data_IF_435987596880
#
_entry.id   IF_435987596880
#
_cell.length_a   1.000
_cell.length_b   1.000
_cell.length_c   1.000
_cell.angle_alpha   90.00
_cell.angle_beta   90.00
_cell.angle_gamma   90.00
#
_symmetry.space_group_name_H-M   'P 1'
#
loop_
_entity.id
_entity.type
_entity.pdbx_description
1 polymer ?
#
# COMPACT_ATOMS: atom_id res chain seq x y z
N UNK A 1 5.74 8.71 2.19
CA UNK A 1 4.83 7.41 2.74
C UNK A 1 5.70 7.11 4.06
N UNK A 2 6.36 6.65 3.59
CA UNK A 2 7.72 6.24 4.68
C UNK A 2 8.42 7.65 5.44
N UNK A 3 8.40 8.33 4.99
CA UNK A 3 9.27 9.75 6.04
C UNK A 3 8.49 10.26 6.99
N UNK A 4 7.18 10.09 6.89
CA UNK A 4 6.17 10.36 7.68
C UNK A 4 6.34 9.30 9.02
N UNK A 5 6.06 8.36 8.90
CA UNK A 5 6.84 6.72 9.75
C UNK A 5 7.85 6.58 10.47
N UNK A 6 9.05 7.33 9.86
CA UNK A 6 10.41 7.16 10.16
C UNK A 6 10.08 8.48 11.10
N UNK A 7 10.01 10.05 10.48
CA UNK A 7 9.85 10.70 11.68
C UNK A 7 8.76 10.61 12.96
N UNK A 8 7.76 9.57 12.66
CA UNK A 8 6.86 9.34 14.43
C UNK A 8 7.85 8.43 15.24
N UNK A 9 8.47 7.37 14.18
CA UNK A 9 9.48 6.73 14.78
C UNK A 9 10.87 7.40 15.58
N UNK A 10 11.09 8.26 15.22
CA UNK A 10 12.12 9.23 15.82
C UNK A 10 12.01 10.02 17.25
N UNK A 11 10.79 10.32 16.95
CA UNK A 11 9.72 11.05 18.18
C UNK A 11 9.53 9.97 18.90
N UNK A 12 8.97 9.00 18.84
CA UNK A 12 8.18 8.21 19.60
C UNK A 12 9.38 6.93 19.89
N UNK A 13 10.23 7.12 20.33
CA UNK A 13 11.02 5.45 20.40
C UNK A 13 10.85 4.67 21.24
N UNK A 14 10.05 4.34 21.91
CA UNK A 14 9.61 3.65 23.32
C UNK A 14 8.49 2.79 22.56
N UNK A 15 8.52 1.25 22.84
CA UNK A 15 7.41 0.74 22.46
C UNK A 15 5.92 1.12 22.61
N UNK A 16 5.79 0.95 23.96
CA UNK A 16 4.43 1.31 24.43
C UNK A 16 3.67 2.64 23.71
N UNK A 17 4.28 3.12 23.15
CA UNK A 17 4.06 4.61 22.37
C UNK A 17 4.00 4.21 21.18
N UNK A 18 5.04 3.66 20.31
CA UNK A 18 5.00 3.30 18.77
C UNK A 18 5.44 1.87 18.72
N UNK A 19 4.40 0.43 18.24
CA UNK A 19 4.67 -0.86 18.05
C UNK A 19 5.20 -0.91 16.97
N UNK A 20 6.70 -0.93 16.80
CA UNK A 20 7.51 -2.01 15.38
C UNK A 20 6.57 -2.56 14.74
N UNK A 21 5.64 -3.29 15.50
CA UNK A 21 4.46 -4.61 13.94
C UNK A 21 3.55 -3.58 13.19
N UNK A 22 3.61 -2.24 13.68
CA UNK A 22 2.64 -1.60 12.87
C UNK A 22 3.57 -0.87 11.53
N UNK A 23 4.81 -0.87 11.37
CA UNK A 23 5.56 -1.16 10.17
C UNK A 23 5.40 -1.95 9.44
N UNK A 24 4.73 -3.28 9.83
CA UNK A 24 4.68 -4.27 8.67
C UNK A 24 3.49 -3.95 7.98
N UNK A 25 2.32 -3.12 8.66
CA UNK A 25 1.32 -2.70 7.47
C UNK A 25 1.87 -2.09 5.89
N UNK A 26 3.24 -0.91 6.55
CA UNK A 26 3.36 0.33 5.54
C UNK A 26 4.34 -0.63 4.30
N UNK A 27 4.95 -1.73 4.83
CA UNK A 27 5.66 -2.55 4.08
C UNK A 27 4.80 -3.56 2.93
N UNK A 28 3.61 -3.89 3.63
CA UNK A 28 2.50 -4.42 2.88
C UNK A 28 1.74 -4.01 1.41
N UNK A 29 2.00 -2.51 2.07
CA UNK A 29 1.72 -1.90 1.22
C UNK A 29 2.51 -0.73 -0.14
N UNK A 30 3.22 -1.25 0.41
CA UNK A 30 4.77 -0.89 -0.38
C UNK A 30 4.98 -2.10 -1.77
N UNK A 31 4.71 -3.42 -1.02
CA UNK A 31 4.21 -4.38 -1.93
C UNK A 31 3.59 -4.19 -2.49
N UNK A 32 2.24 -3.97 -2.44
CA UNK A 32 1.24 -4.08 -3.58
C UNK A 32 1.10 -2.73 -4.28
N UNK A 33 2.07 -1.90 -3.71
CA UNK A 33 2.60 -0.73 -5.04
C UNK A 33 3.48 -1.53 -6.03
N UNK A 34 4.56 -2.67 -5.86
CA UNK A 34 5.46 -3.04 -6.58
C UNK A 34 4.21 -3.55 -7.58
N UNK A 35 3.58 -4.97 -7.16
CA UNK A 35 2.40 -5.94 -7.98
C UNK A 35 1.67 -5.12 -8.47
N UNK A 36 0.94 -3.59 -7.87
CA UNK A 36 -0.06 -3.13 -9.33
C UNK A 36 0.76 -2.71 -10.02
N UNK A 37 1.76 -1.82 -10.04
CA UNK A 37 2.35 -1.21 -11.05
C UNK A 37 3.70 -1.96 -11.88
N UNK A 38 4.09 -3.30 -11.57
CA UNK A 38 4.95 -4.28 -12.46
C UNK A 38 4.38 -5.04 -13.58
N UNK A 39 2.77 -4.57 -13.77
CA UNK A 39 2.58 -5.29 -14.67
C UNK A 39 1.26 -3.95 -15.70
N UNK A 40 2.04 -4.47 -17.41
CA UNK A 40 1.76 -3.34 -17.68
C UNK A 40 0.51 -3.24 -18.29
N UNK A 41 -0.32 -2.18 -18.73
CA UNK A 41 -1.92 -2.02 -18.91
C UNK A 41 -2.06 -3.14 -20.46
N UNK A 42 -1.12 -3.15 -21.28
CA UNK A 42 -1.22 -3.77 -22.28
C UNK A 42 -1.67 -5.17 -21.92
N UNK A 43 -0.59 -5.87 -21.03
CA UNK A 43 -0.65 -7.63 -20.78
C UNK A 43 -2.13 -7.70 -20.04
N UNK A 44 -2.73 -6.57 -19.39
CA UNK A 44 -4.32 -6.75 -18.93
C UNK A 44 -5.64 -7.03 -19.83
N UNK A 45 -5.23 -6.11 -20.82
CA UNK A 45 -6.15 -6.42 -21.97
C UNK A 45 -5.77 -6.89 -23.34
N UNK A 46 -4.57 -7.58 -23.59
CA UNK A 46 -4.53 -8.78 -23.99
C UNK A 46 -3.39 -8.36 -25.30
N UNK A 47 -3.53 -7.42 -25.69
CA UNK A 47 -2.42 -7.03 -26.66
C UNK A 47 -1.52 -7.49 -26.86
N UNK A 48 -0.56 -8.16 -25.90
CA UNK A 48 0.20 -9.07 -25.97
C UNK A 48 0.49 -10.41 -27.60
N UNK A 49 1.02 -9.83 -28.26
CA UNK A 49 1.41 -11.32 -29.40
C UNK A 49 2.22 -12.74 -28.82
N UNK A 50 2.32 -12.96 -27.58
CA UNK A 50 2.46 -14.61 -27.39
C UNK A 50 1.50 -14.36 -26.36
N UNK A 51 0.90 -15.69 -26.48
CA UNK A 51 -0.25 -16.68 -25.70
C UNK A 51 0.62 -17.28 -25.10
N UNK A 52 1.80 -17.26 -23.54
CA UNK A 52 2.10 -17.86 -22.68
C UNK A 52 0.87 -18.62 -22.17
N UNK A 53 1.04 -19.98 -21.69
CA UNK A 53 0.28 -20.70 -21.06
C UNK A 53 -0.38 -20.19 -19.90
N UNK A 54 0.04 -18.96 -19.20
CA UNK A 54 -1.04 -18.47 -18.13
C UNK A 54 -1.21 -16.78 -18.04
N UNK A 55 -0.82 -16.30 -19.76
CA UNK A 55 -0.76 -14.68 -20.00
C UNK A 55 -1.51 -13.83 -19.55
N UNK A 56 -2.40 -13.56 -20.16
CA UNK A 56 -3.38 -12.56 -19.35
C UNK A 56 -4.29 -13.02 -18.18
N UNK A 57 -4.46 -14.46 -17.72
CA UNK A 57 -5.05 -14.44 -16.75
C UNK A 57 -4.01 -14.54 -15.53
N UNK A 58 -2.54 -14.36 -15.86
CA UNK A 58 -1.61 -14.58 -14.71
C UNK A 58 -1.63 -12.85 -13.96
N UNK A 59 -1.59 -12.41 -15.20
CA UNK A 59 -1.87 -10.94 -15.32
C UNK A 59 -2.35 -10.30 -14.19
N UNK A 60 -3.97 -10.60 -14.62
CA UNK A 60 -5.21 -10.50 -13.92
C UNK A 60 -4.56 -10.73 -12.08
N UNK A 61 -4.82 -12.17 -11.98
CA UNK A 61 -4.42 -13.07 -10.72
C UNK A 61 -3.49 -12.02 -9.73
N UNK A 62 -1.95 -11.65 -10.76
CA UNK A 62 -1.40 -10.65 -9.94
C UNK A 62 -1.32 -9.20 -9.39
N UNK A 63 -2.67 -8.35 -10.59
CA UNK A 63 -3.08 -7.37 -10.18
C UNK A 63 -4.12 -7.44 -9.04
N UNK A 64 -4.71 -8.30 -8.71
CA UNK A 64 -5.79 -8.95 -8.00
C UNK A 64 -5.02 -9.02 -6.75
N UNK A 65 -4.16 -9.67 -6.30
CA UNK A 65 -3.48 -9.95 -5.21
C UNK A 65 -3.00 -8.41 -4.49
N UNK A 66 -2.47 -7.39 -5.71
CA UNK A 66 -2.09 -6.16 -5.77
C UNK A 66 -3.05 -5.55 -4.51
N UNK A 67 -4.19 -5.78 -5.83
CA UNK A 67 -4.91 -5.03 -4.81
C UNK A 67 -5.70 -5.22 -3.49
N UNK A 68 -5.51 -6.51 -3.44
CA UNK A 68 -5.90 -7.48 -2.42
C UNK A 68 -5.00 -7.12 -1.01
N UNK A 69 -3.55 -7.19 -0.99
CA UNK A 69 -3.01 -6.60 0.02
C UNK A 69 -2.94 -4.64 0.23
N UNK A 70 -3.10 -3.84 -0.77
CA UNK A 70 -3.31 -2.73 -0.67
C UNK A 70 -4.53 -2.01 0.34
N UNK A 71 -6.05 -2.62 -0.24
CA UNK A 71 -6.87 -2.53 0.65
C UNK A 71 -6.62 -2.76 2.14
N UNK A 72 -6.02 -4.27 1.58
CA UNK A 72 -5.90 -4.90 3.30
C UNK A 72 -5.07 -4.38 4.05
N UNK A 73 -3.55 -3.51 3.79
CA UNK A 73 -2.96 -2.65 4.30
C UNK A 73 -3.71 -1.11 4.82
N UNK A 74 -4.29 -0.93 4.42
CA UNK A 74 -5.42 0.60 4.02
C UNK A 74 -6.56 0.32 5.66
N UNK A 75 -7.06 -0.30 5.52
CA UNK A 75 -7.78 -1.14 6.21
C UNK A 75 -7.30 -1.34 7.71
N UNK A 76 -6.67 -2.62 7.85
CA UNK A 76 -5.49 -2.13 8.97
C UNK A 76 -4.88 -1.23 9.14
N UNK A 77 -4.45 -0.28 8.67
CA UNK A 77 -3.94 0.95 9.06
C UNK A 77 -4.95 1.57 9.70
N UNK A 78 -6.50 2.29 9.56
CA UNK A 78 -7.28 2.66 9.61
C UNK A 78 -7.48 2.31 11.09
N UNK A 79 -7.99 0.83 11.32
CA UNK A 79 -7.93 0.10 12.43
C UNK A 79 -6.63 0.64 13.48
N UNK A 80 -5.70 0.11 13.04
CA UNK A 80 -4.53 0.76 14.07
C UNK A 80 -5.07 2.72 14.67
N UNK A 81 -4.62 3.26 13.75
CA UNK A 81 -5.65 4.45 13.61
C UNK A 81 -6.71 4.42 15.34
N UNK A 82 -7.56 4.07 14.56
CA UNK A 82 -8.75 4.34 15.31
C UNK A 82 -8.99 3.52 16.81
N UNK A 83 -8.68 2.22 16.50
CA UNK A 83 -9.26 1.16 17.23
C UNK A 83 -8.04 1.38 18.31
N UNK A 84 -6.51 1.33 17.86
CA UNK A 84 -5.50 1.41 19.43
C UNK A 84 -5.26 2.48 19.07
N UNK A 85 -4.77 4.04 18.76
CA UNK A 85 -4.84 5.09 19.09
C UNK A 85 -5.64 5.87 20.04
N UNK A 86 -6.66 6.16 19.09
CA UNK A 86 -8.25 7.23 19.51
C UNK A 86 -9.10 6.72 20.53
N UNK A 87 -9.38 5.25 19.97
CA UNK A 87 -10.70 4.72 21.34
C UNK A 87 -9.45 3.72 22.48
N UNK A 88 -8.62 2.88 22.28
CA UNK A 88 -8.31 2.00 23.91
C UNK A 88 -6.98 3.23 24.59
N UNK A 89 -6.08 3.97 23.89
CA UNK A 89 -4.93 4.70 24.90
C UNK A 89 -5.15 6.03 24.64
N UNK A 90 -6.52 6.95 25.14
CA UNK A 90 -5.84 8.08 25.69
C UNK A 90 -5.25 8.90 26.37
N UNK A 91 -4.00 8.06 26.55
CA UNK A 91 -2.58 8.57 27.26
C UNK A 91 -1.35 8.13 26.26
N UNK A 92 -1.61 7.82 25.45
CA UNK A 92 -0.53 7.78 24.13
C UNK A 92 -1.16 9.00 23.14
N UNK A 93 -0.02 9.79 22.67
CA UNK A 93 -0.01 10.72 21.79
C UNK A 93 -0.40 10.07 20.31
N UNK A 94 -1.60 10.52 19.84
CA UNK A 94 -2.39 9.72 18.42
C UNK A 94 -1.34 10.01 16.79
N UNK A 95 -0.35 11.15 17.46
CA UNK A 95 0.74 11.31 15.81
C UNK A 95 0.64 9.98 15.22
N UNK A 96 1.73 8.65 16.19
CA UNK A 96 1.77 7.41 15.12
C UNK A 96 1.20 6.75 14.42
N UNK A 97 -0.24 6.67 15.68
CA UNK A 97 -1.57 6.22 14.70
C UNK A 97 -1.70 7.16 13.13
N UNK A 98 -2.20 8.18 13.21
CA UNK A 98 -2.09 9.31 12.13
C UNK A 98 -1.02 8.74 10.97
N UNK A 99 0.51 8.67 11.45
CA UNK A 99 1.38 8.86 10.22
C UNK A 99 1.06 7.44 9.86
N UNK A 100 1.30 6.24 10.43
CA UNK A 100 0.74 4.72 9.88
C UNK A 100 -0.08 4.91 8.94
N UNK A 101 -1.46 5.36 9.44
CA UNK A 101 -2.75 5.88 8.32
C UNK A 101 -2.13 6.31 6.87
N UNK A 102 -1.52 7.49 7.39
CA UNK A 102 -0.95 8.10 6.08
C UNK A 102 -0.15 7.86 5.56
N UNK A 103 1.38 7.26 5.89
CA UNK A 103 2.15 6.13 5.46
C UNK A 103 0.94 5.27 4.24
N UNK A 104 -0.02 4.85 4.71
CA UNK A 104 -0.78 3.75 3.48
C UNK A 104 -1.77 4.40 2.50
N UNK A 105 -1.99 4.88 3.31
CA UNK A 105 -2.85 5.95 2.00
C UNK A 105 -2.00 6.67 0.94
N UNK A 106 -1.07 7.22 1.37
CA UNK A 106 -0.14 8.05 0.41
C UNK A 106 0.71 6.49 -0.81
N UNK A 107 0.83 5.87 0.12
CA UNK A 107 0.95 4.64 -0.96
C UNK A 107 0.07 3.88 -1.81
N UNK A 108 -0.76 3.88 -1.46
CA UNK A 108 -2.24 3.49 -1.60
C UNK A 108 -2.65 4.37 -2.87
N UNK A 109 -2.86 5.89 -2.97
CA UNK A 109 -2.76 6.78 -3.64
C UNK A 109 -1.46 6.33 -4.79
N UNK A 110 -0.48 6.21 -4.45
CA UNK A 110 0.56 6.99 -5.08
C UNK A 110 0.24 5.62 -6.10
N UNK A 111 -0.22 4.33 -5.96
CA UNK A 111 -0.31 3.05 -6.86
C UNK A 111 -1.29 3.57 -7.48
N UNK A 112 -1.96 4.00 -7.45
CA UNK A 112 -3.38 4.09 -8.41
C UNK A 112 -2.84 5.44 -9.38
N UNK A 113 -2.23 6.25 -8.93
CA UNK A 113 -1.88 7.02 -9.71
C UNK A 113 -0.96 6.68 -10.68
N UNK A 114 -0.21 6.05 -10.14
CA UNK A 114 1.17 5.53 -11.51
C UNK A 114 0.32 4.13 -12.12
N UNK A 115 -0.52 3.44 -11.60
CA UNK A 115 -0.87 2.56 -12.50
C UNK A 115 -1.89 3.53 -13.17
N UNK A 116 -3.19 4.31 -13.25
CA UNK A 116 -3.75 4.45 -14.31
C UNK A 116 -3.39 5.90 -14.96
N UNK A 117 -2.86 6.95 -14.29
CA UNK A 117 -2.06 8.27 -14.87
C UNK A 117 -1.26 7.86 -15.67
N UNK A 118 -0.65 6.52 -16.40
CA UNK A 118 0.79 6.36 -16.97
C UNK A 118 -0.66 6.12 -18.87
N UNK A 119 -0.50 6.98 -19.58
CA UNK A 119 -0.79 7.15 -20.63
C UNK A 119 0.17 5.96 -21.47
N UNK A 120 0.08 5.29 -21.59
CA UNK A 120 1.03 3.87 -22.54
C UNK A 120 0.44 4.99 -23.92
N UNK A 121 1.02 5.42 -24.32
CA UNK A 121 0.64 5.67 -26.08
C UNK A 121 0.84 4.50 -26.95
N UNK A 122 -0.19 4.50 -27.52
CA UNK A 122 -0.83 3.42 -28.55
C UNK A 122 -0.20 3.55 -29.55
N UNK A 123 1.18 3.67 -29.55
CA UNK A 123 2.10 3.26 -30.71
C UNK A 123 2.55 1.80 -30.85
N UNK A 124 1.55 1.14 -31.74
CA UNK A 124 1.57 -0.17 -31.85
C UNK A 124 0.21 -1.05 -32.13
#
# INVERSE_FOLDING_TARGET
GWWIVIDAAAMYPDEKDFNKAFHTCGVFATLAFFFINSVSNGQIRGESYTDGCLGQTAARVWLFIGFLMGFGSLIAAAWILFGFYVVNNPGIPDWPGVAVFLQNALIFFSSLIFKFGRTEDLWG
#
